data_IF_763589234610
#
_entry.id   IF_763589234610
#
_cell.length_a   1.000
_cell.length_b   1.000
_cell.length_c   1.000
_cell.angle_alpha   90.00
_cell.angle_beta   90.00
_cell.angle_gamma   90.00
#
_symmetry.space_group_name_H-M   'P 1'
#
loop_
_entity.id
_entity.type
_entity.pdbx_description
1 polymer ?
#
# COMPACT_ATOMS: atom_id res chain seq x y z
N UNK A 1 19.72 7.25 12.16
CA UNK A 1 19.57 6.61 13.43
C UNK A 1 18.68 5.42 13.31
N UNK A 2 18.56 3.96 13.46
CA UNK A 2 17.34 3.18 13.12
C UNK A 2 16.44 3.16 13.83
N UNK A 3 16.10 3.88 14.43
CA UNK A 3 14.77 4.26 15.67
C UNK A 3 13.62 3.75 14.73
N UNK A 4 13.37 3.52 14.15
CA UNK A 4 12.38 2.67 13.04
C UNK A 4 11.94 0.85 13.38
N UNK A 5 12.65 0.83 13.90
CA UNK A 5 13.10 -0.86 14.67
C UNK A 5 12.31 -1.05 15.81
N UNK A 6 12.13 -0.18 16.99
CA UNK A 6 11.74 -0.28 18.00
C UNK A 6 9.96 0.65 18.18
N UNK A 7 9.26 -0.56 18.61
CA UNK A 7 7.49 -0.08 18.58
C UNK A 7 7.85 0.79 20.53
N UNK A 8 7.03 1.51 20.95
CA UNK A 8 7.10 2.04 22.02
C UNK A 8 5.52 1.97 22.54
N UNK A 9 5.09 1.04 21.99
CA UNK A 9 3.43 -0.01 22.50
C UNK A 9 3.50 -1.04 21.72
N UNK A 10 2.56 -2.29 21.85
CA UNK A 10 2.52 -3.40 21.62
C UNK A 10 1.59 -2.80 19.89
N UNK A 11 0.23 -2.41 20.05
CA UNK A 11 -0.55 -1.61 18.80
C UNK A 11 0.51 -1.26 17.53
N UNK A 12 1.19 -0.47 18.18
CA UNK A 12 2.16 0.72 17.42
C UNK A 12 3.13 -0.66 16.19
N UNK A 13 3.43 -1.53 17.70
CA UNK A 13 5.02 -2.87 16.30
C UNK A 13 4.30 -3.28 15.98
N UNK A 14 2.66 -4.03 16.07
CA UNK A 14 1.62 -4.76 15.23
C UNK A 14 0.92 -3.93 13.90
N UNK A 15 1.25 -2.71 13.79
CA UNK A 15 0.79 -1.84 12.71
C UNK A 15 1.74 -1.87 12.07
N UNK A 16 3.36 -1.52 12.99
CA UNK A 16 4.55 -1.11 12.27
C UNK A 16 4.49 -2.89 10.97
N UNK A 17 4.25 -3.51 11.50
CA UNK A 17 4.93 -5.24 11.31
C UNK A 17 3.96 -5.47 10.04
N UNK A 18 2.39 -4.93 10.11
CA UNK A 18 1.30 -5.23 9.06
C UNK A 18 1.93 -4.23 7.89
N UNK A 19 2.48 -3.03 7.96
CA UNK A 19 3.25 -1.91 6.95
C UNK A 19 4.75 -2.50 6.36
N UNK A 20 5.59 -3.25 7.32
CA UNK A 20 6.64 -3.76 7.00
C UNK A 20 6.36 -5.09 5.82
N UNK A 21 5.60 -5.76 6.47
CA UNK A 21 4.84 -6.94 5.89
C UNK A 21 4.55 -6.53 4.31
N UNK A 22 3.43 -5.59 4.01
CA UNK A 22 3.27 -5.29 2.68
C UNK A 22 4.45 -4.65 2.04
N UNK A 23 5.66 -3.94 2.52
CA UNK A 23 6.37 -3.70 1.95
C UNK A 23 7.16 -4.90 1.01
N UNK A 24 7.79 -5.49 2.55
CA UNK A 24 8.24 -7.31 2.02
C UNK A 24 7.49 -7.79 1.10
N UNK A 25 6.26 -7.57 1.12
CA UNK A 25 5.69 -8.54 -0.43
C UNK A 25 5.47 -7.87 -1.63
N UNK A 26 5.57 -6.20 -1.72
CA UNK A 26 5.62 -5.30 -3.17
C UNK A 26 7.01 -6.02 -3.79
N UNK A 27 8.15 -6.18 -2.73
CA UNK A 27 9.60 -6.06 -3.11
C UNK A 27 9.47 -7.38 -3.76
N UNK A 28 9.29 -8.68 -2.93
CA UNK A 28 9.51 -9.67 -3.36
C UNK A 28 8.68 -9.75 -5.04
N UNK A 29 7.66 -9.33 -4.72
CA UNK A 29 7.18 -9.44 -6.29
C UNK A 29 7.90 -8.28 -7.64
N UNK A 30 8.86 -7.61 -7.28
CA UNK A 30 9.48 -6.70 -7.98
C UNK A 30 8.43 -5.43 -8.09
N UNK A 31 7.24 -4.85 -7.56
CA UNK A 31 6.49 -3.81 -7.77
C UNK A 31 7.63 -2.41 -6.61
N UNK A 32 7.19 -1.27 -6.85
CA UNK A 32 7.55 -0.42 -6.38
C UNK A 32 6.29 -0.13 -5.27
N UNK A 33 6.60 -0.29 -4.06
CA UNK A 33 6.08 -0.35 -2.64
C UNK A 33 4.74 1.19 -2.30
N UNK A 34 5.97 2.04 -2.88
CA UNK A 34 5.38 4.13 -2.86
C UNK A 34 4.25 3.63 -3.48
N UNK A 35 4.31 3.72 -4.91
CA UNK A 35 3.25 3.55 -5.99
C UNK A 35 2.20 2.99 -5.58
N UNK A 36 2.23 0.97 -5.27
CA UNK A 36 1.41 0.53 -4.66
C UNK A 36 0.43 0.95 -3.62
N UNK A 37 1.23 1.24 -2.84
CA UNK A 37 0.24 1.38 -1.19
C UNK A 37 -0.36 2.60 -1.68
N UNK A 38 -0.12 3.73 -2.26
CA UNK A 38 -0.90 4.94 -2.71
C UNK A 38 -1.84 4.66 -3.34
N UNK A 39 -2.09 3.77 -4.85
CA UNK A 39 -2.92 3.45 -5.52
C UNK A 39 -3.95 2.12 -4.79
N UNK A 40 -3.32 1.82 -3.90
CA UNK A 40 -4.35 0.60 -3.39
C UNK A 40 -5.56 1.76 -1.94
N UNK A 41 -4.71 2.10 -1.16
CA UNK A 41 -5.57 3.48 -0.45
C UNK A 41 -6.57 3.70 -1.29
N UNK A 42 -5.96 4.82 -2.22
CA UNK A 42 -6.86 5.60 -3.11
C UNK A 42 -8.10 4.66 -3.75
N UNK A 43 -8.00 3.32 -4.13
CA UNK A 43 -8.92 2.85 -4.89
C UNK A 43 -9.58 2.23 -3.78
N UNK A 44 -9.11 1.98 -2.27
CA UNK A 44 -10.30 1.60 -1.28
C UNK A 44 -11.03 2.93 -0.59
N UNK A 45 -10.61 3.91 -0.33
CA UNK A 45 -11.06 5.08 -0.53
C UNK A 45 -12.68 5.84 -1.11
N UNK A 46 -11.77 5.01 -2.56
CA UNK A 46 -12.97 5.24 -3.89
C UNK A 46 -14.16 4.17 -3.63
N UNK A 47 -14.27 3.53 -2.76
CA UNK A 47 -15.43 2.25 -2.56
C UNK A 47 -14.97 0.93 -3.76
N UNK A 48 -13.68 0.83 -3.78
CA UNK A 48 -13.29 -0.46 -4.61
C UNK A 48 -14.38 -1.59 -4.43
N UNK A 49 -14.76 -2.60 -4.74
CA UNK A 49 -15.71 -3.27 -4.40
C UNK A 49 -14.53 -4.93 -4.10
N UNK A 50 -14.93 -5.49 -2.40
CA UNK A 50 -14.36 -6.53 -2.15
C UNK A 50 -14.05 -7.32 -2.88
N UNK A 51 -15.01 -7.98 -3.56
CA UNK A 51 -15.34 -8.98 -4.79
C UNK A 51 -13.93 -9.15 -5.69
N UNK A 52 -12.96 -7.63 -5.59
CA UNK A 52 -11.93 -7.51 -6.46
C UNK A 52 -10.90 -7.82 -5.60
N UNK A 53 -10.44 -8.18 -4.57
CA UNK A 53 -9.41 -7.37 -4.37
C UNK A 53 -7.89 -8.65 -4.46
N UNK A 54 -8.47 -9.29 -4.93
CA UNK A 54 -7.24 -9.86 -6.04
C UNK A 54 -6.91 -8.98 -7.20
N UNK A 55 -7.15 -8.28 -7.54
CA UNK A 55 -6.40 -7.48 -9.03
C UNK A 55 -5.73 -6.23 -8.24
N UNK A 56 -6.37 -6.19 -6.99
CA UNK A 56 -5.27 -5.72 -5.82
C UNK A 56 -4.19 -6.12 -5.26
N UNK A 57 -3.77 -7.26 -5.03
CA UNK A 57 -2.77 -7.69 -4.88
C UNK A 57 -1.34 -7.69 -5.62
N UNK A 58 -0.30 -8.06 -4.92
CA UNK A 58 0.88 -7.42 -5.40
C UNK A 58 1.50 -8.18 -6.51
N UNK A 59 0.76 -9.09 -6.72
CA UNK A 59 1.16 -9.68 -8.47
C UNK A 59 0.49 -10.05 -9.64
N UNK A 60 -0.90 -9.26 -9.08
CA UNK A 60 -1.76 -9.17 -9.85
C UNK A 60 -2.20 -7.33 -10.35
N UNK A 61 -1.61 -6.34 -9.47
CA UNK A 61 -1.24 -5.07 -9.79
C UNK A 61 -0.62 -4.39 -10.39
N UNK A 62 -2.03 -3.75 -11.24
CA UNK A 62 -1.89 -2.91 -12.36
C UNK A 62 -1.42 -1.65 -11.93
N UNK A 63 -0.68 -0.91 -12.29
CA UNK A 63 -0.65 0.65 -11.94
C UNK A 63 -1.24 1.49 -12.92
N UNK A 64 -2.29 2.18 -12.04
CA UNK A 64 -3.37 3.41 -12.73
C UNK A 64 -2.16 4.59 -13.54
N UNK A 65 -2.38 4.18 -14.67
CA UNK A 65 -1.78 5.11 -15.66
C UNK A 65 -2.47 6.12 -16.06
N UNK A 66 -2.19 7.50 -15.22
CA UNK A 66 -2.69 8.78 -15.29
C UNK A 66 -4.19 9.07 -15.30
N UNK A 67 -4.55 8.77 -14.03
CA UNK A 67 -5.58 10.15 -13.93
C UNK A 67 -4.99 12.00 -13.51
N UNK A 68 -5.11 12.86 -14.21
CA UNK A 68 -4.45 14.18 -14.01
C UNK A 68 -5.20 14.11 -13.03
N UNK A 69 -4.23 14.54 -12.19
CA UNK A 69 -5.35 15.53 -10.81
C UNK A 69 -6.18 16.21 -11.69
N UNK A 70 -7.20 15.93 -11.22
CA UNK A 70 -8.26 17.05 -11.58
C UNK A 70 -7.72 18.33 -10.74
N UNK A 71 -7.97 19.12 -11.28
CA UNK A 71 -7.69 20.91 -10.88
C UNK A 71 -8.30 20.83 -9.36
N UNK A 72 -7.69 21.24 -8.75
CA UNK A 72 -8.62 21.52 -6.97
C UNK A 72 -7.67 22.55 -6.46
N UNK A 73 -8.51 24.39 -7.27
CA UNK A 73 -8.51 25.42 -6.80
C UNK A 73 -6.99 26.26 -6.29
#
# INVERSE_FOLDING_TARGET
RRNWLFAGSRAGGERAAAIYTVIQTCKANGVDPQAYIADVIARVAGDWPATRWDELMPWNWVPQTDQPTAQAA
#
